data_IF_649324474335
#
_entry.id   IF_649324474335
#
_cell.length_a   1.000
_cell.length_b   1.000
_cell.length_c   1.000
_cell.angle_alpha   90.00
_cell.angle_beta   90.00
_cell.angle_gamma   90.00
#
_symmetry.space_group_name_H-M   'P 1'
#
loop_
_entity.id
_entity.type
_entity.pdbx_description
1 polymer ?
#
# COMPACT_ATOMS: atom_id res chain seq x y z
N UNK A 1 25.57 -1.64 -3.34
CA UNK A 1 24.11 -2.43 -3.87
C UNK A 1 23.39 -1.26 -4.46
N UNK A 2 23.05 -1.35 -6.02
CA UNK A 2 22.63 -0.61 -6.89
C UNK A 2 21.47 -0.59 -7.21
N UNK A 3 20.25 0.20 -6.51
CA UNK A 3 19.16 0.40 -7.64
C UNK A 3 17.99 -0.18 -6.82
N UNK A 4 17.78 0.22 -5.65
CA UNK A 4 16.60 -0.09 -4.70
C UNK A 4 15.32 1.02 -5.15
N UNK A 5 15.37 2.24 -5.83
CA UNK A 5 14.56 3.48 -5.60
C UNK A 5 14.46 3.86 -7.10
N UNK A 6 13.16 3.74 -7.13
CA UNK A 6 12.40 4.62 -9.11
C UNK A 6 12.42 5.73 -8.65
N UNK A 7 12.25 6.88 -9.22
CA UNK A 7 11.60 7.92 -9.37
C UNK A 7 10.21 7.75 -9.11
N UNK A 8 9.90 8.55 -8.34
CA UNK A 8 7.95 7.96 -7.95
C UNK A 8 7.35 8.69 -9.44
N UNK A 9 7.69 9.73 -9.72
CA UNK A 9 6.93 10.57 -11.21
C UNK A 9 6.41 10.13 -11.99
N UNK A 10 7.78 8.98 -12.43
CA UNK A 10 7.94 8.07 -13.70
C UNK A 10 6.85 6.91 -13.27
N UNK A 11 7.16 6.50 -12.34
CA UNK A 11 6.61 5.24 -12.04
C UNK A 11 5.02 5.02 -11.26
N UNK A 12 3.78 6.52 -10.62
CA UNK A 12 3.36 6.35 -10.08
C UNK A 12 2.69 8.13 -10.72
N UNK A 13 0.95 7.51 -10.96
CA UNK A 13 -0.27 8.30 -11.45
C UNK A 13 0.08 9.82 -10.15
N UNK A 14 -0.80 10.84 -10.10
CA UNK A 14 -1.12 11.41 -9.24
C UNK A 14 -1.66 10.84 -7.92
N UNK A 15 -2.36 10.41 -8.20
CA UNK A 15 -3.32 9.75 -7.34
C UNK A 15 -2.67 8.47 -6.45
N UNK A 16 -1.66 7.59 -7.02
CA UNK A 16 -0.76 6.86 -6.55
C UNK A 16 0.29 7.36 -5.52
N UNK A 17 0.73 8.85 -5.87
CA UNK A 17 1.61 9.74 -5.47
C UNK A 17 1.14 10.02 -4.09
N UNK A 18 -0.48 10.50 -3.84
CA UNK A 18 -1.48 10.67 -2.87
C UNK A 18 -1.38 10.07 -2.24
N UNK A 19 -1.64 8.31 -2.86
CA UNK A 19 -1.91 7.17 -1.68
C UNK A 19 -0.71 6.68 -1.13
N UNK A 20 0.30 7.10 -1.77
CA UNK A 20 1.40 6.58 -1.61
C UNK A 20 1.59 7.99 0.14
N UNK A 21 2.29 8.91 -0.56
CA UNK A 21 2.09 10.06 0.72
C UNK A 21 1.42 9.93 2.14
N UNK A 22 -0.07 9.34 2.04
CA UNK A 22 -0.68 9.16 2.88
C UNK A 22 -0.01 7.84 3.66
N UNK A 23 -0.04 6.78 2.99
CA UNK A 23 0.45 5.34 3.76
C UNK A 23 1.93 6.23 4.47
N UNK A 24 2.83 6.49 3.69
CA UNK A 24 3.84 7.12 4.16
C UNK A 24 3.68 7.74 5.88
N UNK A 25 2.80 9.09 5.75
CA UNK A 25 2.46 9.64 6.66
C UNK A 25 1.88 8.39 7.62
N UNK A 26 1.00 7.61 7.60
CA UNK A 26 0.51 6.01 8.35
C UNK A 26 1.64 6.15 9.26
N UNK A 27 2.78 5.62 8.84
CA UNK A 27 4.38 5.30 9.25
C UNK A 27 5.09 6.20 10.44
N UNK A 28 4.44 7.24 10.04
CA UNK A 28 4.95 8.57 10.75
C UNK A 28 4.28 8.90 11.80
N UNK A 29 2.86 8.59 11.98
CA UNK A 29 1.72 8.71 12.72
C UNK A 29 2.42 9.05 14.21
N UNK A 30 3.29 7.82 14.87
CA UNK A 30 3.08 8.06 16.07
C UNK A 30 3.75 8.84 16.43
N UNK A 31 4.78 9.63 15.34
CA UNK A 31 5.40 11.08 15.97
C UNK A 31 4.60 12.46 15.54
N UNK A 32 3.54 11.99 14.49
CA UNK A 32 2.32 12.86 13.70
C UNK A 32 1.30 12.99 13.82
N UNK A 33 0.25 12.32 14.96
CA UNK A 33 -0.98 11.96 14.12
C UNK A 33 -2.03 12.85 13.38
N UNK A 34 -2.03 14.60 13.50
CA UNK A 34 -2.78 15.16 12.82
C UNK A 34 -2.24 15.22 11.29
N UNK A 35 -1.10 15.31 11.18
CA UNK A 35 -0.95 14.82 9.77
C UNK A 35 -1.66 13.95 8.51
N UNK A 36 -1.85 12.56 9.39
CA UNK A 36 -2.52 11.62 8.74
C UNK A 36 -3.84 11.57 8.41
N UNK A 37 -4.75 12.26 9.73
CA UNK A 37 -5.88 12.48 8.96
C UNK A 37 -6.35 13.36 7.87
N UNK A 38 -5.89 14.22 7.72
CA UNK A 38 -5.39 15.65 6.61
C UNK A 38 -5.11 14.80 5.62
N UNK A 39 -4.01 14.34 5.48
CA UNK A 39 -3.47 13.82 4.52
C UNK A 39 -4.97 12.45 3.45
N UNK A 40 -5.61 11.69 4.62
CA UNK A 40 -6.09 10.90 4.08
C UNK A 40 -7.68 11.11 3.56
N UNK A 41 -8.03 12.23 3.87
CA UNK A 41 -9.51 12.91 3.44
C UNK A 41 -8.97 13.82 2.26
N UNK A 42 -8.13 14.26 1.86
CA UNK A 42 -7.51 15.07 0.37
C UNK A 42 -7.70 13.54 -0.58
N UNK A 43 -7.19 12.47 -0.19
CA UNK A 43 -7.78 11.54 -0.98
C UNK A 43 -8.76 10.59 -1.03
N UNK A 44 -10.04 10.79 -0.03
CA UNK A 44 -11.32 10.31 0.05
C UNK A 44 -11.56 9.48 1.15
N UNK A 45 -10.56 9.02 1.72
CA UNK A 45 -10.51 7.84 2.60
C UNK A 45 -11.11 8.35 4.06
N UNK A 46 -12.34 7.97 4.67
CA UNK A 46 -12.67 8.91 5.90
C UNK A 46 -11.82 8.14 6.89
N UNK A 47 -11.80 9.34 8.20
CA UNK A 47 -11.38 8.43 9.40
C UNK A 47 -11.73 7.72 9.78
N UNK A 48 -12.70 7.26 9.51
CA UNK A 48 -13.33 5.90 10.49
C UNK A 48 -13.02 4.62 9.42
N UNK A 49 -12.71 4.66 8.24
CA UNK A 49 -12.42 4.11 7.30
C UNK A 49 -10.60 3.48 7.10
N UNK A 50 -10.38 4.27 8.02
CA UNK A 50 -8.51 4.30 7.37
C UNK A 50 -7.63 3.39 9.09
N UNK A 51 -8.80 2.51 9.58
CA UNK A 51 -8.39 1.94 10.45
C UNK A 51 -7.33 0.48 9.75
N UNK A 52 -7.69 -0.18 8.67
CA UNK A 52 -7.35 -0.72 8.14
C UNK A 52 -6.34 -0.54 7.49
N UNK A 53 -5.76 0.69 6.85
CA UNK A 53 -4.36 0.79 6.12
C UNK A 53 -3.66 1.49 7.61
N UNK A 54 -3.91 1.63 8.76
CA UNK A 54 -3.26 1.85 10.07
C UNK A 54 -2.63 0.47 10.17
N UNK A 55 -3.38 -0.86 10.26
CA UNK A 55 -3.11 -1.81 10.20
C UNK A 55 -1.76 -2.85 9.79
N UNK A 56 -2.46 -2.47 8.20
CA UNK A 56 -1.52 -2.88 7.26
C UNK A 56 -0.19 -2.49 7.14
N UNK A 57 0.15 -1.11 6.97
CA UNK A 57 1.43 -0.73 7.63
C UNK A 57 1.85 -0.83 8.95
N UNK A 58 1.34 -1.41 10.06
CA UNK A 58 2.15 -1.89 11.21
C UNK A 58 2.29 -3.03 10.70
N UNK A 59 1.68 -3.51 10.28
CA UNK A 59 1.79 -5.41 10.03
C UNK A 59 2.97 -5.46 9.53
N UNK A 60 3.02 -4.64 7.78
CA UNK A 60 4.04 -4.25 7.47
C UNK A 60 5.65 -4.20 7.69
N UNK A 61 5.68 -3.30 8.55
CA UNK A 61 6.62 -2.90 9.21
C UNK A 61 6.95 -3.79 10.44
N UNK A 62 6.22 -4.36 10.96
CA UNK A 62 6.79 -5.14 11.96
C UNK A 62 6.94 -6.98 11.74
N UNK A 63 6.89 -7.26 9.88
CA UNK A 63 7.56 -8.51 9.58
C UNK A 63 9.07 -8.25 9.40
N UNK A 64 9.57 -9.48 9.74
CA UNK A 64 10.48 -9.64 10.29
C UNK A 64 11.79 -8.86 8.80
N UNK A 65 11.31 -8.99 7.67
CA UNK A 65 11.70 -9.04 6.59
C UNK A 65 11.58 -7.31 6.06
N UNK A 66 12.51 -6.71 5.20
CA UNK A 66 12.81 -5.64 5.05
C UNK A 66 11.52 -4.83 4.32
N UNK A 67 10.54 -5.05 4.40
CA UNK A 67 9.71 -3.87 4.41
C UNK A 67 10.08 -2.31 3.98
N UNK A 68 10.63 -2.07 2.80
CA UNK A 68 10.64 -0.26 2.84
C UNK A 68 9.62 0.57 2.54
N UNK A 69 9.29 1.12 3.05
CA UNK A 69 8.56 2.35 3.22
C UNK A 69 9.26 3.73 3.28
N UNK A 70 9.32 4.70 2.15
CA UNK A 70 10.16 5.79 2.10
C UNK A 70 9.55 6.63 2.82
N UNK A 71 10.05 8.00 3.44
CA UNK A 71 9.54 9.16 3.78
C UNK A 71 8.77 9.87 2.94
N UNK A 72 7.47 10.19 3.80
CA UNK A 72 6.46 11.04 3.16
C UNK A 72 6.63 12.20 2.31
N UNK A 73 7.93 12.76 2.14
CA UNK A 73 8.48 13.45 0.66
C UNK A 73 9.41 13.06 -0.32
N UNK A 74 9.85 11.54 0.51
CA UNK A 74 10.49 11.20 -0.61
C UNK A 74 10.05 11.19 -2.31
N UNK A 75 10.96 12.04 -3.33
CA UNK A 75 10.94 12.15 -4.99
C UNK A 75 10.87 10.51 -5.36
N UNK A 76 11.23 9.99 -4.63
CA UNK A 76 11.57 8.23 -5.06
C UNK A 76 10.49 7.43 -4.30
N UNK A 77 10.30 6.17 -5.14
CA UNK A 77 9.80 4.96 -4.62
C UNK A 77 10.23 3.86 -4.58
N UNK A 78 10.20 2.57 -3.82
CA UNK A 78 10.84 1.25 -3.43
C UNK A 78 9.79 0.74 -4.44
N UNK A 79 10.84 -0.72 -4.41
CA UNK A 79 9.70 -2.04 -5.09
C UNK A 79 8.51 -2.18 -3.87
N UNK A 80 8.97 -2.22 -2.79
CA UNK A 80 8.26 -2.89 -1.93
C UNK A 80 6.62 -1.89 -1.97
N UNK A 81 6.95 -0.63 -2.10
CA UNK A 81 5.56 0.35 -2.49
C UNK A 81 4.97 -0.11 -3.17
N UNK A 82 5.31 -0.23 -4.35
CA UNK A 82 5.05 -0.59 -6.14
C UNK A 82 4.17 -2.04 -6.03
N UNK A 83 4.88 -2.88 -5.05
CA UNK A 83 4.45 -4.22 -5.06
C UNK A 83 3.06 -3.54 -4.36
N UNK A 84 3.32 -3.03 -3.31
CA UNK A 84 1.79 -2.50 -2.40
C UNK A 84 0.53 -1.92 -2.81
N UNK A 85 1.30 -1.27 -3.96
CA UNK A 85 0.49 -0.36 -4.92
C UNK A 85 -0.52 -1.67 -5.83
N UNK A 86 0.04 -2.07 -6.13
CA UNK A 86 -0.25 -3.28 -7.34
C UNK A 86 -1.00 -4.18 -5.92
N UNK A 87 -0.57 -4.95 -5.09
CA UNK A 87 -1.29 -5.60 -4.29
C UNK A 87 -2.62 -5.03 -4.02
N UNK A 88 -2.56 -3.61 -3.60
CA UNK A 88 -4.19 -2.78 -3.73
C UNK A 88 -4.76 -2.73 -4.68
N UNK A 89 -4.53 -2.52 -6.04
CA UNK A 89 -4.87 -2.32 -6.82
C UNK A 89 -5.80 -3.77 -7.33
N UNK A 90 -5.10 -4.74 -7.00
CA UNK A 90 -5.50 -5.88 -7.11
C UNK A 90 -7.23 -6.28 -6.32
N UNK A 91 -6.88 -6.19 -5.07
CA UNK A 91 -8.09 -5.87 -4.00
C UNK A 91 -9.29 -5.56 -4.35
N UNK A 92 -8.72 -4.02 -4.70
CA UNK A 92 -9.63 -3.24 -5.09
C UNK A 92 -10.15 -3.49 -6.40
N UNK A 93 -9.99 -4.57 -7.40
CA UNK A 93 -10.07 -5.13 -8.31
C UNK A 93 -11.10 -6.38 -8.11
N UNK A 94 -10.57 -7.23 -7.83
CA UNK A 94 -11.13 -8.91 -7.06
C UNK A 94 -11.66 -8.26 -5.55
N UNK A 95 -13.00 -8.33 -5.57
CA UNK A 95 -13.62 -8.61 -4.23
C UNK A 95 -13.92 -9.95 -3.94
N UNK A 96 -13.61 -11.09 -4.78
CA UNK A 96 -13.50 -12.65 -4.76
C UNK A 96 -12.70 -13.29 -3.83
N UNK A 97 -12.99 -13.99 -3.44
CA UNK A 97 -12.62 -15.38 -2.11
C UNK A 97 -11.27 -15.78 -3.06
N UNK A 98 -11.56 -16.11 -4.44
CA UNK A 98 -10.62 -16.63 -5.57
C UNK A 98 -8.90 -15.85 -5.28
N UNK A 99 -8.53 -16.09 -4.52
CA UNK A 99 -7.28 -15.95 -4.37
C UNK A 99 -6.22 -16.31 -5.87
N UNK A 100 -5.66 -15.67 -6.18
CA UNK A 100 -4.87 -16.29 -7.78
C UNK A 100 -4.20 -17.48 -7.28
N UNK A 101 -4.20 -18.34 -8.48
CA UNK A 101 -3.25 -19.37 -8.01
C UNK A 101 -2.01 -19.55 -8.14
N UNK A 102 -1.72 -17.91 -7.57
CA UNK A 102 -0.30 -17.37 -7.69
C UNK A 102 0.43 -17.73 -5.70
N UNK A 103 1.17 -18.48 -5.73
CA UNK A 103 2.37 -18.74 -4.39
C UNK A 103 2.51 -17.29 -3.55
N UNK A 104 2.40 -16.40 -3.94
CA UNK A 104 2.47 -15.19 -3.09
C UNK A 104 1.29 -14.90 -2.06
N UNK A 105 0.22 -15.34 -2.27
CA UNK A 105 -1.18 -14.56 -1.84
C UNK A 105 -1.47 -16.14 -0.54
N UNK A 106 -1.29 -17.04 -1.54
CA UNK A 106 -1.31 -18.42 -0.68
C UNK A 106 -0.47 -18.60 0.92
N UNK A 107 1.05 -17.85 1.08
CA UNK A 107 1.58 -17.82 1.61
C UNK A 107 1.15 -16.26 2.70
N UNK A 108 0.72 -15.49 2.17
CA UNK A 108 -0.03 -14.36 3.29
C UNK A 108 -1.35 -14.74 4.56
N UNK A 109 -0.58 -14.23 5.26
CA UNK A 109 -1.55 -14.71 6.82
C UNK A 109 -2.82 -14.25 6.49
N UNK A 110 -3.97 -14.62 6.66
CA UNK A 110 -5.74 -14.55 6.73
C UNK A 110 -5.78 -13.37 7.24
N UNK A 111 -5.25 -12.62 8.55
CA UNK A 111 -5.34 -11.51 8.64
C UNK A 111 -4.56 -10.59 7.60
N UNK A 112 -3.68 -10.21 7.11
CA UNK A 112 -3.11 -8.96 6.47
C UNK A 112 -4.09 -9.67 4.66
N UNK A 113 -4.45 -10.74 4.48
CA UNK A 113 -5.41 -10.98 3.45
C UNK A 113 -6.70 -9.84 3.44
N UNK A 114 -6.96 -9.80 5.06
CA UNK A 114 -8.95 -9.25 5.47
C UNK A 114 -8.38 -7.96 5.08
N UNK A 115 -7.04 -7.09 5.88
CA UNK A 115 -6.74 -5.81 5.60
C UNK A 115 -6.33 -5.12 4.11
N UNK A 116 -5.56 -6.06 3.31
CA UNK A 116 -5.70 -5.95 1.91
C UNK A 116 -7.10 -6.01 1.57
N UNK A 117 -8.41 -6.48 1.73
CA UNK A 117 -9.82 -6.34 1.17
C UNK A 117 -10.43 -5.27 2.06
N UNK A 118 -9.94 -4.88 2.98
CA UNK A 118 -10.27 -4.07 3.82
C UNK A 118 -10.11 -2.70 2.99
N UNK A 119 -8.94 -2.29 2.96
CA UNK A 119 -8.23 -1.36 2.18
C UNK A 119 -8.81 -1.10 0.82
N UNK A 120 -8.76 -2.45 -0.34
CA UNK A 120 -9.24 -2.73 -1.40
C UNK A 120 -10.76 -1.72 -1.52
N UNK A 121 -11.39 -2.53 -0.66
CA UNK A 121 -13.10 -1.95 -0.59
C UNK A 121 -12.69 -0.75 -0.63
N UNK A 122 -12.17 0.35 0.40
CA UNK A 122 -12.42 1.55 0.54
C UNK A 122 -12.10 2.26 -0.45
N UNK A 123 -10.74 2.03 -1.04
CA UNK A 123 -10.14 1.94 -2.28
C UNK A 123 -11.25 2.69 -3.49
N UNK A 124 -11.73 1.50 -3.46
CA UNK A 124 -12.80 1.49 -4.52
C UNK A 124 -13.64 2.41 -4.26
N UNK A 125 -14.62 2.73 -3.22
CA UNK A 125 -15.26 3.50 -2.90
C UNK A 125 -14.54 5.19 -3.02
N UNK A 126 -13.67 5.34 -2.88
CA UNK A 126 -12.49 6.54 -2.97
C UNK A 126 -12.82 7.35 -4.55
N UNK A 127 -13.02 6.38 -5.45
CA UNK A 127 -13.18 6.38 -7.19
C UNK A 127 -11.20 6.67 -7.76
N UNK A 128 -10.58 6.03 -6.68
CA UNK A 128 -9.23 6.06 -7.01
C UNK A 128 -8.38 5.18 -8.64
N UNK A 129 -8.56 5.53 -9.59
CA UNK A 129 -7.35 4.48 -10.33
C UNK A 129 -5.77 4.02 -9.82
N UNK A 130 -5.76 3.19 -9.76
CA UNK A 130 -4.28 2.38 -9.40
C UNK A 130 -3.79 1.82 -10.89
N UNK A 131 -3.17 2.59 -10.95
CA UNK A 131 -1.94 1.56 -12.42
C UNK A 131 -2.14 0.03 -12.35
N UNK A 132 -2.29 -0.10 -13.81
CA UNK A 132 -1.82 -1.99 -14.20
C UNK A 132 -0.53 -1.92 -13.55
N UNK A 133 -0.22 -3.07 -12.81
CA UNK A 133 1.04 -3.83 -12.69
C UNK A 133 0.96 -5.59 -13.37
N UNK A 134 1.89 -5.98 -13.57
CA UNK A 134 1.62 -7.47 -13.02
C UNK A 134 1.47 -7.70 -11.84
N UNK A 135 0.43 -8.47 -11.24
CA UNK A 135 0.07 -9.08 -10.10
C UNK A 135 1.52 -9.31 -9.48
N UNK A 136 1.40 -8.76 -7.74
CA UNK A 136 2.56 -9.13 -6.99
C UNK A 136 3.20 -10.17 -6.99
N UNK A 137 4.65 -10.27 -7.49
CA UNK A 137 5.47 -11.12 -7.28
C UNK A 137 6.43 -11.05 -5.79
N UNK A 138 6.41 -11.40 -5.09
CA UNK A 138 7.58 -11.62 -3.98
C UNK A 138 8.93 -12.07 -4.08
N UNK A 139 9.45 -11.20 -4.22
CA UNK A 139 10.92 -11.22 -4.53
C UNK A 139 11.00 -12.10 -3.46
N UNK A 140 12.00 -12.97 -3.36
CA UNK A 140 12.84 -13.41 -2.31
C UNK A 140 14.53 -12.66 -2.42
N UNK A 141 14.63 -12.05 -1.66
CA UNK A 141 15.80 -11.88 -1.20
C UNK A 141 16.42 -13.21 -0.74
N UNK A 142 17.20 -13.97 -0.97
CA UNK A 142 17.93 -14.74 -0.80
C UNK A 142 19.22 -14.36 0.50
#
# INVERSE_FOLDING_TARGET
>A
MKGNVLFLKAQCSKSEQELLRALRAIKEADSRPTDVEATLKRIGIHPEASSPFVQLIKNALDSRGEFELLGPKSPCVSHDELDLLATLNYFMKHDDTSLPAGDCLTRMSTYMLRLFRDCGSTLRDTGIALRARPAPFMRHRH
#
